data_IF_916655159298
#
_entry.id   IF_916655159298
#
_cell.length_a   1.000
_cell.length_b   1.000
_cell.length_c   1.000
_cell.angle_alpha   90.00
_cell.angle_beta   90.00
_cell.angle_gamma   90.00
#
_symmetry.space_group_name_H-M   'P 1'
#
loop_
_entity.id
_entity.type
_entity.pdbx_description
1 polymer ?
#
# COMPACT_ATOMS: atom_id res chain seq x y z
N UNK A 1 4.97 38.65 6.13
CA UNK A 1 4.45 39.70 5.38
C UNK A 1 2.94 39.99 6.25
N UNK A 2 1.99 41.25 5.76
CA UNK A 2 0.93 41.20 6.10
C UNK A 2 0.42 41.96 5.05
N UNK A 3 -0.97 41.61 5.05
CA UNK A 3 -1.89 42.77 4.28
C UNK A 3 -3.37 43.42 4.81
N UNK A 4 -2.80 44.51 4.61
CA UNK A 4 -4.25 45.07 5.64
C UNK A 4 -5.10 45.76 4.08
N UNK A 5 -6.76 45.50 4.66
CA UNK A 5 -7.50 46.51 4.20
C UNK A 5 -8.01 47.20 4.75
N UNK A 6 -8.07 48.62 4.81
CA UNK A 6 -8.20 49.67 4.97
C UNK A 6 -9.68 50.28 4.42
N UNK A 7 -10.68 50.40 5.51
CA UNK A 7 -12.14 51.05 4.85
C UNK A 7 -12.25 52.04 6.20
N UNK A 8 -13.45 53.28 5.91
CA UNK A 8 -13.36 54.31 6.76
C UNK A 8 -12.59 55.03 6.95
N UNK A 9 -11.67 55.12 6.04
CA UNK A 9 -10.03 56.23 6.53
C UNK A 9 -10.94 57.81 6.67
N UNK A 10 -10.24 57.86 8.14
CA UNK A 10 -10.62 59.58 8.51
C UNK A 10 -9.46 60.16 8.90
N UNK A 11 -8.41 59.75 8.20
CA UNK A 11 -7.00 60.54 8.51
C UNK A 11 -6.37 60.20 9.80
N UNK A 12 -5.66 61.52 10.25
CA UNK A 12 -4.84 61.08 11.87
C UNK A 12 -5.34 61.43 12.99
N UNK A 13 -5.91 60.46 14.16
CA UNK A 13 -5.94 60.48 15.31
C UNK A 13 -5.44 62.01 15.74
N UNK A 14 -4.34 62.39 15.49
CA UNK A 14 -3.43 63.48 16.02
C UNK A 14 -3.09 64.37 14.97
N UNK A 15 -3.50 65.26 14.23
CA UNK A 15 -2.82 66.31 13.07
C UNK A 15 -2.25 66.69 13.51
N UNK A 16 -1.38 67.12 14.61
CA UNK A 16 -0.75 67.47 15.35
C UNK A 16 0.89 66.51 15.32
N UNK A 17 0.84 65.36 15.10
CA UNK A 17 1.49 64.75 15.13
C UNK A 17 2.45 64.61 13.96
N UNK A 18 3.54 64.48 13.62
CA UNK A 18 4.34 64.32 12.25
C UNK A 18 4.58 62.84 11.73
N UNK A 19 4.18 61.75 12.99
CA UNK A 19 4.23 60.77 12.48
C UNK A 19 3.05 59.91 12.35
N UNK A 20 3.18 58.80 11.15
CA UNK A 20 1.72 58.30 11.13
C UNK A 20 0.89 58.86 9.86
N UNK A 21 0.25 58.43 9.32
CA UNK A 21 -0.36 57.02 10.44
C UNK A 21 0.16 55.43 9.53
N UNK A 22 0.11 54.89 9.82
CA UNK A 22 0.81 53.74 9.78
C UNK A 22 0.54 52.48 10.70
N UNK A 23 0.65 51.30 10.09
CA UNK A 23 0.41 50.04 10.78
C UNK A 23 1.45 49.12 10.99
N UNK A 24 1.86 48.43 11.95
CA UNK A 24 2.97 47.83 12.40
C UNK A 24 2.54 46.86 13.16
N UNK A 25 3.49 45.32 12.49
CA UNK A 25 3.12 44.16 13.30
C UNK A 25 4.45 43.88 14.21
N UNK A 26 4.57 43.75 15.26
CA UNK A 26 5.70 43.53 16.65
C UNK A 26 5.06 42.40 17.08
N UNK A 27 6.36 41.88 17.53
CA UNK A 27 6.63 40.63 18.36
C UNK A 27 6.46 41.47 20.05
N UNK A 28 5.71 41.19 20.95
CA UNK A 28 5.55 41.76 22.20
C UNK A 28 5.88 41.04 23.16
N UNK A 29 7.50 41.11 23.26
CA UNK A 29 8.04 40.26 24.47
C UNK A 29 7.51 40.58 26.09
N UNK A 30 7.78 39.81 26.67
CA UNK A 30 7.47 40.62 28.53
C UNK A 30 8.29 41.19 29.22
N UNK A 31 9.63 41.38 28.39
CA UNK A 31 10.76 42.19 28.63
C UNK A 31 11.37 43.65 27.78
N UNK A 32 10.68 44.11 26.96
CA UNK A 32 10.53 45.54 26.75
C UNK A 32 11.43 45.97 25.40
N UNK A 33 11.31 44.62 24.60
CA UNK A 33 11.97 44.87 23.29
C UNK A 33 11.44 44.30 22.18
N UNK A 34 10.63 45.78 21.37
CA UNK A 34 9.63 44.85 20.68
C UNK A 34 10.39 44.99 18.97
N UNK A 35 10.25 43.90 18.45
CA UNK A 35 10.43 43.82 17.13
C UNK A 35 9.29 43.42 16.37
N UNK A 36 9.63 44.50 15.38
CA UNK A 36 8.95 44.86 13.96
C UNK A 36 8.94 43.18 13.52
N UNK A 37 8.19 42.47 13.31
CA UNK A 37 7.78 41.53 12.35
C UNK A 37 7.52 41.75 10.92
N UNK A 38 6.88 42.94 10.65
CA UNK A 38 6.45 43.34 9.09
C UNK A 38 7.31 44.27 8.73
N UNK A 39 7.74 45.16 7.64
CA UNK A 39 8.00 46.66 7.29
C UNK A 39 6.49 47.27 7.59
N UNK A 40 6.73 48.49 8.09
CA UNK A 40 5.63 49.38 8.41
C UNK A 40 4.94 50.13 7.00
N UNK A 41 3.54 49.96 7.21
CA UNK A 41 2.66 50.22 5.83
C UNK A 41 2.50 51.43 5.94
N UNK A 42 2.56 52.69 5.43
CA UNK A 42 2.14 53.66 5.30
C UNK A 42 0.58 54.05 5.31
N UNK A 43 -0.31 54.27 5.91
CA UNK A 43 -2.13 54.57 5.39
C UNK A 43 -2.04 56.12 4.40
N UNK A 44 -2.58 55.60 3.85
CA UNK A 44 -2.95 57.19 3.36
C UNK A 44 -4.57 57.24 2.79
N UNK A 45 -5.19 56.14 2.64
CA UNK A 45 -6.49 56.01 2.69
C UNK A 45 -7.63 54.82 2.50
N UNK A 46 -8.54 54.94 2.06
CA UNK A 46 -8.99 53.63 1.66
C UNK A 46 -8.61 52.58 0.98
N UNK A 47 -8.51 51.26 0.90
CA UNK A 47 -8.23 50.09 -0.24
C UNK A 47 -7.02 49.15 0.48
N UNK A 48 -6.65 48.54 -0.33
CA UNK A 48 -5.67 47.35 0.21
C UNK A 48 -4.02 47.75 0.22
N UNK A 49 -3.23 47.42 0.92
CA UNK A 49 -2.06 47.57 1.26
C UNK A 49 -1.47 46.18 1.85
N UNK A 50 0.07 46.13 1.55
CA UNK A 50 0.45 45.12 1.34
C UNK A 50 1.91 45.23 2.00
N UNK A 51 2.82 44.70 3.32
CA UNK A 51 3.72 45.07 3.50
C UNK A 51 5.11 43.71 2.76
N UNK A 52 5.82 44.67 2.57
CA UNK A 52 7.28 43.81 1.95
C UNK A 52 7.38 42.98 2.88
N UNK A 53 8.02 41.58 2.03
CA UNK A 53 8.46 40.37 2.98
C UNK A 53 9.92 41.02 4.10
N UNK A 54 9.38 40.19 5.30
CA UNK A 54 10.86 40.62 6.37
C UNK A 54 11.29 39.16 6.63
N UNK A 55 12.64 39.21 6.34
CA UNK A 55 13.36 37.85 7.25
C UNK A 55 13.73 38.52 8.74
N UNK A 56 13.25 37.02 9.53
CA UNK A 56 13.78 37.16 10.75
C UNK A 56 14.19 35.47 10.87
N UNK A 57 16.28 35.98 11.48
CA UNK A 57 16.65 34.41 11.94
C UNK A 57 16.13 34.02 13.28
N UNK A 58 16.51 32.76 13.56
CA UNK A 58 16.49 32.44 14.90
C UNK A 58 17.31 33.30 16.24
N UNK A 59 17.89 33.70 15.66
CA UNK A 59 19.13 34.61 16.75
C UNK A 59 18.41 36.38 16.28
N UNK A 60 17.44 36.39 16.11
CA UNK A 60 16.58 37.77 16.10
C UNK A 60 15.43 37.70 17.10
N UNK A 61 14.70 36.70 17.14
CA UNK A 61 13.97 36.16 18.03
C UNK A 61 14.64 36.10 19.10
N UNK A 62 15.08 36.69 20.30
CA UNK A 62 15.37 36.78 21.65
C UNK A 62 14.19 36.75 22.46
N UNK A 63 13.98 35.69 23.30
CA UNK A 63 13.24 35.33 24.61
C UNK A 63 11.67 34.87 24.46
N UNK A 64 11.44 35.05 25.39
CA UNK A 64 10.05 34.26 25.68
C UNK A 64 8.93 35.61 25.24
N UNK A 65 8.88 35.52 24.05
CA UNK A 65 7.90 36.27 23.21
C UNK A 65 6.64 35.38 23.06
N UNK A 66 5.56 35.66 23.84
CA UNK A 66 4.25 35.34 23.16
C UNK A 66 3.25 35.05 23.15
N UNK A 67 2.83 36.70 22.20
CA UNK A 67 2.14 37.48 21.71
C UNK A 67 2.93 38.53 20.93
N UNK A 68 1.55 38.34 19.38
CA UNK A 68 1.73 39.50 18.37
C UNK A 68 1.13 40.59 18.78
N UNK A 69 1.72 41.68 18.61
CA UNK A 69 0.69 43.40 18.69
C UNK A 69 0.84 43.77 17.25
N UNK A 70 -0.62 44.15 16.67
CA UNK A 70 -0.87 45.16 16.08
C UNK A 70 -0.83 46.61 16.08
N UNK A 71 -0.12 47.42 16.18
CA UNK A 71 0.10 48.92 16.29
C UNK A 71 -0.70 49.16 14.98
N UNK A 72 -1.79 50.05 15.54
CA UNK A 72 -2.17 51.44 14.74
C UNK A 72 -2.26 52.55 15.17
N UNK A 73 -1.00 52.78 14.63
CA UNK A 73 -0.21 54.27 14.97
C UNK A 73 -0.96 55.82 14.00
N UNK A 74 -1.83 56.37 15.31
CA UNK A 74 -1.84 57.72 14.81
C UNK A 74 -2.98 57.09 13.63
N UNK A 75 -3.77 56.73 13.29
CA UNK A 75 -4.97 55.97 11.88
C UNK A 75 -6.36 56.22 12.89
N UNK A 76 -6.94 56.80 12.17
CA UNK A 76 -8.44 56.82 12.36
C UNK A 76 -8.94 55.99 11.21
N UNK A 77 -9.38 54.54 11.17
CA UNK A 77 -9.97 53.84 10.43
C UNK A 77 -10.53 52.66 10.74
N UNK A 78 -11.36 51.73 10.09
CA UNK A 78 -11.24 50.65 10.41
C UNK A 78 -10.28 49.60 9.31
N UNK A 79 -9.95 48.72 9.74
CA UNK A 79 -8.70 48.04 9.49
C UNK A 79 -9.02 46.69 9.97
N UNK A 80 -8.69 46.04 8.52
CA UNK A 80 -8.66 44.64 8.44
C UNK A 80 -7.45 43.79 7.98
N UNK A 81 -6.65 42.75 9.02
CA UNK A 81 -5.20 42.43 8.53
C UNK A 81 -5.03 41.09 8.74
N UNK A 82 -3.98 40.72 8.22
CA UNK A 82 -4.01 39.49 7.93
C UNK A 82 -2.19 39.24 7.75
N UNK A 83 -1.57 38.73 8.43
CA UNK A 83 -0.35 38.21 8.74
C UNK A 83 0.05 36.49 8.42
N UNK A 84 1.04 36.87 7.20
CA UNK A 84 1.66 35.62 6.83
C UNK A 84 3.19 35.51 7.24
N UNK A 85 3.16 34.26 7.84
CA UNK A 85 4.60 33.25 8.39
C UNK A 85 4.48 32.34 7.79
N UNK A 86 5.85 32.27 7.19
CA UNK A 86 6.51 31.05 6.63
C UNK A 86 8.14 30.76 7.05
N UNK A 87 8.60 29.59 6.95
CA UNK A 87 9.77 28.99 7.21
C UNK A 87 10.53 29.15 5.52
N UNK A 88 11.54 29.77 5.64
CA UNK A 88 12.30 29.96 4.26
C UNK A 88 13.05 31.76 4.39
N UNK A 89 13.88 31.51 3.29
CA UNK A 89 14.64 32.36 2.54
C UNK A 89 14.14 32.91 1.73
N UNK A 90 13.36 32.96 0.66
CA UNK A 90 12.13 33.48 -0.10
C UNK A 90 10.67 33.77 0.01
N UNK A 91 10.65 35.00 0.88
CA UNK A 91 8.78 34.76 1.38
C UNK A 91 8.10 34.74 -0.34
N UNK A 92 6.97 33.89 -0.67
CA UNK A 92 6.61 33.27 -1.38
C UNK A 92 5.30 34.65 -1.68
N UNK A 93 4.60 35.13 -2.70
CA UNK A 93 2.99 35.36 -3.05
C UNK A 93 2.27 35.89 -1.72
N UNK A 94 1.34 36.28 -1.45
CA UNK A 94 0.17 36.65 -0.59
C UNK A 94 -0.43 35.72 -0.91
N UNK A 95 -0.86 34.46 0.56
CA UNK A 95 -1.92 33.73 0.39
C UNK A 95 -2.50 33.39 1.55
N UNK A 96 -3.78 33.50 1.60
CA UNK A 96 -4.64 32.53 2.78
C UNK A 96 -3.99 31.27 3.61
N UNK A 97 -3.76 30.97 4.41
CA UNK A 97 -3.95 29.86 5.25
C UNK A 97 -4.65 28.65 4.87
N UNK A 98 -4.46 27.88 4.20
CA UNK A 98 -5.41 26.73 4.05
C UNK A 98 -6.25 26.15 5.53
N UNK A 99 -6.13 26.46 6.57
CA UNK A 99 -6.37 26.00 7.58
C UNK A 99 -7.38 27.18 8.46
N UNK A 100 -7.47 28.52 7.88
CA UNK A 100 -8.57 29.75 7.62
C UNK A 100 -9.68 28.95 7.39
N UNK A 101 -10.59 28.64 7.96
CA UNK A 101 -11.83 28.23 7.21
C UNK A 101 -12.86 30.00 6.74
N UNK A 102 -12.46 30.99 7.35
CA UNK A 102 -12.75 32.27 6.73
C UNK A 102 -12.42 32.81 5.91
N UNK A 103 -11.54 32.10 5.00
CA UNK A 103 -10.83 32.69 3.86
C UNK A 103 -11.11 31.34 2.49
N UNK A 104 -12.01 30.63 2.84
CA UNK A 104 -12.06 29.86 1.87
C UNK A 104 -13.89 29.89 1.54
N UNK A 105 -14.12 30.80 0.46
CA UNK A 105 -14.86 30.68 -0.41
C UNK A 105 -14.91 29.28 -1.58
N UNK A 106 -15.79 28.96 -1.49
CA UNK A 106 -15.68 27.88 -2.56
C UNK A 106 -16.63 28.11 -3.77
N UNK A 107 -16.64 29.44 -3.50
CA UNK A 107 -17.56 30.44 -4.86
C UNK A 107 -16.50 31.77 -5.16
N UNK A 108 -16.13 31.37 -6.49
CA UNK A 108 -15.71 32.86 -7.10
C UNK A 108 -17.09 33.44 -7.80
N UNK A 109 -16.71 35.27 -7.77
CA UNK A 109 -18.34 36.07 -9.06
C UNK A 109 -17.25 36.76 -9.67
N UNK A 110 -17.17 36.34 -11.07
CA UNK A 110 -16.78 36.79 -12.07
C UNK A 110 -17.69 37.71 -12.79
N UNK A 111 -16.88 38.83 -12.74
CA UNK A 111 -17.67 39.80 -13.37
C UNK A 111 -17.30 40.27 -14.47
N UNK A 112 -18.26 40.17 -15.79
CA UNK A 112 -17.83 40.16 -17.54
C UNK A 112 -18.45 41.93 -17.49
N UNK A 113 -17.41 42.50 -17.67
CA UNK A 113 -18.07 44.01 -18.05
C UNK A 113 -18.72 44.43 -19.62
N UNK A 114 -18.33 43.48 -20.50
CA UNK A 114 -18.26 43.37 -21.51
C UNK A 114 -19.56 43.43 -22.13
N UNK A 115 -20.06 43.51 -23.34
CA UNK A 115 -21.14 43.26 -23.93
C UNK A 115 -21.53 41.73 -24.35
N UNK A 116 -20.64 40.98 -24.69
CA UNK A 116 -20.44 39.70 -25.07
C UNK A 116 -19.78 38.48 -24.30
N UNK A 117 -20.42 37.61 -24.26
CA UNK A 117 -20.09 36.36 -23.62
C UNK A 117 -18.87 36.00 -23.86
N UNK A 118 -18.08 35.65 -22.63
CA UNK A 118 -16.58 34.80 -22.98
C UNK A 118 -16.40 33.87 -22.27
N UNK A 119 -15.60 33.26 -22.89
CA UNK A 119 -15.04 31.93 -21.93
C UNK A 119 -13.72 32.11 -21.46
N UNK A 120 -13.67 31.92 -19.77
CA UNK A 120 -12.67 32.63 -18.63
C UNK A 120 -11.39 31.21 -18.87
N UNK A 121 -10.27 30.91 -18.60
CA UNK A 121 -9.28 30.47 -18.23
C UNK A 121 -9.50 30.50 -16.74
N UNK A 122 -9.61 29.34 -16.26
CA UNK A 122 -9.28 29.12 -14.69
C UNK A 122 -8.13 28.57 -14.29
N UNK A 123 -7.21 28.71 -13.22
CA UNK A 123 -6.21 28.13 -12.80
C UNK A 123 -6.66 27.75 -11.54
N UNK A 124 -6.20 26.74 -11.27
CA UNK A 124 -6.43 25.98 -10.10
C UNK A 124 -4.96 25.56 -9.14
N UNK A 125 -4.18 26.46 -7.84
CA UNK A 125 -3.31 26.03 -7.39
C UNK A 125 -3.64 24.47 -6.39
N UNK A 126 -3.01 23.73 -5.73
CA UNK A 126 -3.45 22.67 -4.73
C UNK A 126 -2.29 22.82 -3.92
N UNK A 127 -2.98 23.03 -2.76
CA UNK A 127 -2.20 23.55 -1.45
C UNK A 127 -2.17 22.05 -0.78
N UNK A 128 -2.50 20.84 -0.79
CA UNK A 128 -2.42 19.69 -0.65
C UNK A 128 -2.63 18.59 -1.93
N UNK A 129 -2.20 16.98 -1.76
CA UNK A 129 -2.93 16.00 -2.34
C UNK A 129 -3.97 16.36 -2.43
N UNK A 130 -4.86 15.77 -4.13
CA UNK A 130 -6.21 15.90 -4.47
C UNK A 130 -6.06 15.21 -5.67
N UNK A 131 -7.66 14.79 -5.36
CA UNK A 131 -7.92 13.41 -6.44
C UNK A 131 -8.69 13.55 -7.53
N UNK A 132 -9.19 15.01 -7.30
CA UNK A 132 -10.63 15.49 -8.27
C UNK A 132 -10.95 16.84 -8.28
N UNK A 133 -10.63 18.01 -9.22
CA UNK A 133 -11.49 18.82 -9.18
C UNK A 133 -12.46 19.20 -10.14
N UNK A 134 -13.76 19.32 -9.24
CA UNK A 134 -15.02 19.86 -9.53
C UNK A 134 -14.98 21.44 -9.76
N UNK A 135 -15.92 22.07 -10.77
CA UNK A 135 -16.32 23.35 -11.46
C UNK A 135 -17.74 23.69 -11.60
N UNK A 136 -18.61 24.17 -10.95
CA UNK A 136 -19.63 24.36 -11.34
C UNK A 136 -20.30 25.70 -11.91
N UNK A 137 -20.79 26.33 -12.61
CA UNK A 137 -21.53 27.46 -12.27
C UNK A 137 -23.04 27.58 -12.12
N UNK A 138 -23.71 28.75 -12.27
CA UNK A 138 -25.05 28.96 -11.78
C UNK A 138 -25.83 28.63 -12.66
N UNK A 139 -25.33 28.50 -13.77
CA UNK A 139 -25.95 28.63 -15.52
C UNK A 139 -25.77 26.96 -15.62
N UNK A 140 -26.14 25.97 -14.37
CA UNK A 140 -25.98 24.53 -14.35
C UNK A 140 -25.07 23.94 -15.27
N UNK A 141 -23.67 24.38 -15.75
CA UNK A 141 -22.28 24.03 -16.36
C UNK A 141 -21.53 23.39 -15.31
N UNK A 142 -21.21 22.04 -15.66
CA UNK A 142 -20.24 21.35 -14.80
C UNK A 142 -18.90 20.87 -15.55
N UNK A 143 -18.24 21.10 -15.44
CA UNK A 143 -16.37 21.03 -15.61
C UNK A 143 -16.00 20.05 -14.19
N UNK A 144 -14.95 18.75 -15.01
CA UNK A 144 -14.92 17.80 -13.92
C UNK A 144 -13.05 17.42 -13.98
N UNK A 145 -12.25 17.64 -13.60
CA UNK A 145 -10.47 16.59 -13.73
C UNK A 145 -10.25 16.42 -12.90
N UNK A 146 -9.17 15.03 -13.48
CA UNK A 146 -8.78 14.51 -12.39
C UNK A 146 -9.28 12.81 -12.56
N UNK A 147 -9.41 12.37 -10.95
CA UNK A 147 -9.92 10.94 -11.27
C UNK A 147 -10.82 10.87 -9.95
N UNK A 148 -11.87 10.27 -10.11
CA UNK A 148 -12.74 9.87 -9.14
C UNK A 148 -12.47 8.87 -7.85
N UNK A 149 -10.73 8.74 -7.76
CA UNK A 149 -9.97 7.40 -6.97
C UNK A 149 -9.04 8.35 -5.97
N UNK A 150 -9.92 8.54 -5.02
CA UNK A 150 -10.22 7.73 -3.53
C UNK A 150 -8.77 7.37 -2.80
N UNK A 151 -8.34 8.02 -2.00
CA UNK A 151 -7.12 7.65 -0.85
C UNK A 151 -8.67 6.96 0.13
N UNK A 152 -7.34 5.35 -0.12
CA UNK A 152 -8.15 4.48 0.96
C UNK A 152 -8.88 3.10 -0.02
N UNK A 153 -8.38 2.84 -0.99
CA UNK A 153 -9.33 1.65 -1.66
C UNK A 153 -8.26 0.52 -1.07
N UNK A 154 -9.59 -0.51 -0.75
CA UNK A 154 -9.18 -1.39 -0.35
C UNK A 154 -9.37 -2.84 -1.10
N UNK A 155 -8.14 -3.30 -1.81
CA UNK A 155 -8.59 -4.51 -2.40
C UNK A 155 -8.43 -6.04 -1.74
N UNK A 156 -8.59 -6.65 -2.22
CA UNK A 156 -7.74 -8.07 -1.88
C UNK A 156 -6.80 -8.61 -2.93
N UNK A 157 -5.53 -8.87 -2.36
CA UNK A 157 -4.64 -9.14 -3.40
C UNK A 157 -3.82 -10.64 -2.67
N UNK A 158 -3.26 -11.07 -3.62
CA UNK A 158 -2.45 -12.56 -3.02
C UNK A 158 -0.99 -12.40 -2.84
N UNK A 159 -0.84 -12.50 -1.68
CA UNK A 159 0.83 -12.18 -1.56
C UNK A 159 1.62 -13.59 -1.44
N UNK A 160 2.95 -13.62 -1.55
CA UNK A 160 3.89 -14.70 -1.50
C UNK A 160 4.28 -14.74 -0.29
N UNK A 161 4.12 -16.03 0.73
CA UNK A 161 4.75 -16.33 2.04
C UNK A 161 5.84 -16.75 2.17
N UNK A 162 5.77 -18.12 1.15
CA UNK A 162 7.07 -18.23 0.45
C UNK A 162 7.24 -18.78 -0.57
N UNK A 163 8.37 -18.94 -1.47
CA UNK A 163 8.79 -19.39 -2.78
C UNK A 163 10.26 -19.78 -2.40
N UNK A 164 10.05 -21.64 -2.36
CA UNK A 164 11.48 -21.97 -2.37
C UNK A 164 12.27 -22.05 -2.88
N UNK A 165 12.29 -21.58 -4.23
CA UNK A 165 13.38 -21.26 -5.49
C UNK A 165 13.44 -20.47 -5.02
N UNK A 166 13.40 -19.29 -4.54
CA UNK A 166 13.74 -17.58 -4.19
C UNK A 166 14.63 -18.11 -2.93
N UNK A 167 14.88 -19.12 -2.19
CA UNK A 167 15.51 -19.31 -1.09
C UNK A 167 16.29 -20.95 -1.02
N UNK A 168 16.53 -21.13 -2.58
CA UNK A 168 17.68 -22.08 -2.91
C UNK A 168 18.99 -21.69 -2.32
N UNK A 169 19.68 -23.06 -1.97
CA UNK A 169 20.89 -23.06 -1.16
C UNK A 169 20.85 -22.15 0.18
N UNK A 170 19.13 -21.84 0.40
CA UNK A 170 19.33 -21.02 2.03
C UNK A 170 18.55 -22.33 2.95
N UNK A 171 18.68 -22.97 3.32
CA UNK A 171 17.73 -24.10 4.53
C UNK A 171 18.73 -24.20 5.89
N UNK A 172 17.58 -24.26 6.78
CA UNK A 172 17.63 -25.10 8.41
C UNK A 172 17.35 -26.22 8.29
N UNK A 173 18.33 -27.26 9.38
CA UNK A 173 17.36 -28.75 9.78
C UNK A 173 16.80 -28.31 10.53
N UNK A 174 15.41 -29.15 10.57
CA UNK A 174 14.16 -28.96 11.45
C UNK A 174 14.74 -29.46 12.50
N UNK A 175 15.58 -30.62 12.93
CA UNK A 175 15.84 -31.47 13.67
C UNK A 175 14.69 -31.54 15.14
N UNK A 176 14.62 -30.69 15.40
CA UNK A 176 13.80 -30.80 16.82
C UNK A 176 12.26 -30.13 16.82
N UNK A 177 12.09 -29.57 15.90
CA UNK A 177 10.85 -28.72 16.06
C UNK A 177 9.64 -30.21 15.72
N UNK A 178 9.68 -30.90 14.65
CA UNK A 178 8.47 -31.77 14.32
C UNK A 178 8.77 -32.86 14.59
N UNK A 179 8.16 -32.98 16.07
CA UNK A 179 8.48 -34.45 16.81
C UNK A 179 7.24 -34.95 15.94
N UNK A 180 7.44 -35.98 14.91
CA UNK A 180 5.97 -36.49 13.92
C UNK A 180 5.28 -37.25 14.61
N UNK A 181 4.46 -37.08 15.42
CA UNK A 181 3.55 -38.10 15.65
C UNK A 181 2.68 -39.28 15.20
N UNK A 182 2.64 -38.77 13.79
CA UNK A 182 1.97 -40.01 13.19
C UNK A 182 2.49 -41.22 12.30
N UNK A 183 3.74 -41.14 13.00
CA UNK A 183 4.68 -42.65 12.24
C UNK A 183 4.63 -43.40 13.34
N UNK A 184 3.39 -43.92 13.71
CA UNK A 184 3.02 -45.05 14.42
C UNK A 184 2.05 -44.31 15.32
N UNK A 185 2.16 -43.05 15.59
CA UNK A 185 1.53 -42.76 17.05
C UNK A 185 2.36 -42.89 18.13
N UNK A 186 3.13 -43.73 18.29
CA UNK A 186 3.98 -44.07 19.46
C UNK A 186 5.01 -43.71 19.96
N UNK A 187 4.74 -42.60 21.21
CA UNK A 187 5.97 -41.82 21.30
C UNK A 187 7.13 -42.62 22.47
N UNK A 188 6.99 -44.12 21.87
CA UNK A 188 8.13 -44.99 22.32
C UNK A 188 8.97 -45.32 21.05
N UNK A 189 8.53 -45.09 19.88
CA UNK A 189 8.95 -44.95 18.50
C UNK A 189 10.21 -43.89 18.82
N UNK A 190 11.50 -44.01 18.46
CA UNK A 190 12.48 -43.13 18.60
C UNK A 190 12.97 -42.57 16.85
N UNK A 191 12.10 -42.22 16.31
CA UNK A 191 12.23 -41.53 14.81
C UNK A 191 12.96 -40.45 15.27
N UNK A 192 13.90 -40.54 13.70
CA UNK A 192 15.23 -39.48 14.10
C UNK A 192 15.24 -38.96 12.89
N UNK A 193 15.25 -37.37 12.99
CA UNK A 193 15.53 -36.41 12.30
C UNK A 193 16.40 -36.21 12.01
N UNK A 194 17.54 -36.77 11.45
CA UNK A 194 18.91 -36.49 11.58
C UNK A 194 19.52 -36.40 9.70
N UNK A 195 20.98 -36.21 9.42
CA UNK A 195 21.68 -36.03 8.64
C UNK A 195 21.12 -34.84 7.77
N UNK A 196 21.55 -34.55 6.92
CA UNK A 196 21.82 -33.53 6.05
C UNK A 196 20.70 -33.36 4.43
N UNK A 197 19.94 -32.35 4.69
CA UNK A 197 19.10 -32.26 3.59
C UNK A 197 20.01 -31.11 2.47
N UNK A 198 20.38 -31.44 0.92
CA UNK A 198 21.42 -30.72 0.19
C UNK A 198 20.69 -30.15 -0.99
N UNK A 199 21.40 -28.92 -1.48
CA UNK A 199 20.77 -28.36 -2.74
C UNK A 199 21.66 -29.25 -3.53
N UNK A 200 21.08 -29.36 -5.09
CA UNK A 200 21.79 -29.91 -6.28
C UNK A 200 20.59 -29.24 -7.36
N UNK A 201 21.48 -29.17 -8.57
CA UNK A 201 20.63 -28.71 -9.69
C UNK A 201 21.56 -29.51 -10.75
N UNK A 202 20.04 -29.80 -11.67
CA UNK A 202 20.35 -30.52 -12.94
C UNK A 202 19.86 -29.90 -14.24
N UNK A 203 20.01 -29.74 -15.35
CA UNK A 203 19.68 -29.45 -16.83
C UNK A 203 17.95 -30.04 -16.70
N UNK A 204 17.50 -30.78 -16.12
CA UNK A 204 16.11 -31.17 -16.81
C UNK A 204 15.31 -30.79 -14.93
N UNK A 205 16.07 -30.74 -13.98
CA UNK A 205 15.30 -30.01 -12.98
C UNK A 205 15.22 -29.17 -12.37
N UNK A 206 16.03 -28.22 -12.80
CA UNK A 206 17.02 -27.28 -12.16
C UNK A 206 17.48 -27.43 -10.90
N UNK A 207 17.15 -26.47 -10.01
CA UNK A 207 16.83 -26.57 -8.73
C UNK A 207 16.34 -27.48 -7.61
N UNK A 208 16.90 -28.14 -6.77
CA UNK A 208 16.15 -29.07 -6.30
C UNK A 208 16.65 -29.21 -4.27
N UNK A 209 16.05 -29.54 -3.87
CA UNK A 209 16.63 -30.06 -2.51
C UNK A 209 16.14 -31.38 -2.16
N UNK A 210 17.26 -32.26 -1.99
CA UNK A 210 17.41 -33.49 -1.77
C UNK A 210 17.87 -33.87 -0.44
N UNK A 211 17.25 -35.51 0.10
CA UNK A 211 18.66 -36.13 1.45
C UNK A 211 19.88 -36.18 1.15
N UNK A 212 20.90 -35.70 1.41
CA UNK A 212 22.19 -36.41 1.60
C UNK A 212 21.99 -37.76 2.59
N UNK A 213 21.72 -38.99 1.78
CA UNK A 213 21.85 -40.16 2.81
C UNK A 213 22.84 -40.47 3.19
N UNK A 214 24.25 -40.37 2.44
CA UNK A 214 25.92 -40.35 2.74
C UNK A 214 26.29 -40.58 4.28
N UNK A 215 25.13 -38.80 4.41
CA UNK A 215 25.25 -38.36 5.83
C UNK A 215 25.05 -38.82 7.17
N UNK A 216 23.60 -40.07 6.99
CA UNK A 216 23.35 -40.58 7.94
C UNK A 216 23.83 -41.82 8.32
N UNK A 217 24.96 -42.06 9.17
CA UNK A 217 25.27 -42.80 9.06
C UNK A 217 24.86 -44.46 10.64
N UNK A 218 25.29 -45.59 10.80
CA UNK A 218 24.82 -46.50 11.47
C UNK A 218 23.78 -47.08 11.42
N UNK A 219 23.28 -48.02 12.20
CA UNK A 219 21.74 -49.11 12.53
C UNK A 219 20.70 -47.80 12.94
N UNK A 220 19.68 -48.19 12.14
CA UNK A 220 18.51 -47.24 12.73
C UNK A 220 16.98 -48.01 12.96
N UNK A 221 16.36 -48.14 14.19
CA UNK A 221 15.31 -48.82 14.38
C UNK A 221 14.55 -48.24 13.77
N UNK A 222 13.55 -47.30 13.44
CA UNK A 222 12.61 -46.40 12.86
C UNK A 222 12.96 -45.92 11.74
N UNK A 223 11.89 -44.76 11.46
CA UNK A 223 12.06 -43.90 10.73
C UNK A 223 13.48 -42.77 10.19
N UNK A 224 13.87 -42.79 9.50
CA UNK A 224 15.58 -41.64 9.73
C UNK A 224 15.17 -40.89 8.83
N UNK A 225 15.91 -39.98 8.76
CA UNK A 225 16.27 -39.24 7.58
C UNK A 225 16.30 -37.55 8.03
N UNK A 226 16.88 -36.70 6.94
CA UNK A 226 17.09 -35.04 7.38
C UNK A 226 15.64 -34.43 7.09
N UNK A 227 15.39 -32.89 7.59
CA UNK A 227 14.68 -31.84 7.49
C UNK A 227 15.07 -30.81 7.11
N UNK A 228 14.35 -30.03 6.35
CA UNK A 228 14.49 -28.68 6.10
C UNK A 228 13.18 -27.97 6.52
N UNK A 229 13.76 -26.48 6.92
CA UNK A 229 12.52 -25.81 7.31
C UNK A 229 12.48 -24.32 6.78
N UNK A 230 11.59 -23.47 6.90
CA UNK A 230 11.46 -21.74 6.35
C UNK A 230 10.46 -21.34 7.22
N UNK A 231 10.33 -20.36 7.33
CA UNK A 231 9.35 -19.48 7.90
C UNK A 231 8.61 -18.58 6.54
N UNK A 232 7.53 -19.01 7.11
CA UNK A 232 7.10 -17.82 6.22
C UNK A 232 6.79 -16.65 6.58
N UNK A 233 6.87 -15.60 5.25
CA UNK A 233 6.37 -14.46 5.77
C UNK A 233 4.56 -14.16 5.86
N UNK A 234 4.42 -13.46 7.24
CA UNK A 234 3.45 -12.41 7.49
C UNK A 234 2.59 -12.01 6.28
N UNK A 235 1.38 -11.69 6.58
CA UNK A 235 0.66 -10.73 5.45
C UNK A 235 0.74 -9.29 5.68
N UNK A 236 0.19 -8.56 4.88
CA UNK A 236 0.67 -7.18 5.04
C UNK A 236 -0.15 -6.72 6.54
N UNK A 237 -1.37 -7.09 6.48
CA UNK A 237 -2.15 -7.18 8.26
C UNK A 237 -1.70 -7.70 9.34
N UNK A 238 -0.21 -8.02 8.91
CA UNK A 238 0.43 -9.07 10.05
C UNK A 238 -0.13 -10.04 10.64
N UNK A 239 -0.57 -11.03 10.08
CA UNK A 239 -1.35 -11.91 10.31
C UNK A 239 -0.89 -13.45 9.63
N UNK A 240 -1.19 -14.71 9.94
CA UNK A 240 -0.45 -16.12 9.56
C UNK A 240 -2.15 -16.72 9.53
N UNK A 241 -3.25 -16.42 9.31
CA UNK A 241 -4.38 -17.05 9.41
C UNK A 241 -4.77 -16.69 8.02
N UNK A 242 -4.69 -16.04 7.27
CA UNK A 242 -5.40 -15.88 5.97
C UNK A 242 -5.81 -17.04 4.72
N UNK A 243 -6.67 -17.46 3.96
CA UNK A 243 -6.50 -17.98 3.39
C UNK A 243 -5.54 -18.01 2.54
N UNK A 244 -4.99 -19.43 2.04
CA UNK A 244 -3.34 -19.68 1.48
C UNK A 244 -4.24 -20.90 0.80
N UNK A 245 -3.10 -21.01 -0.67
CA UNK A 245 -2.50 -21.89 -1.46
C UNK A 245 -1.46 -22.20 -0.96
N UNK A 246 -1.24 -23.55 -1.41
CA UNK A 246 0.03 -24.46 -1.22
C UNK A 246 0.10 -25.12 -2.13
N UNK A 247 1.51 -25.11 -2.91
CA UNK A 247 1.83 -25.86 -3.95
C UNK A 247 3.12 -26.75 -3.73
N UNK A 248 3.55 -27.78 -4.00
CA UNK A 248 4.49 -28.83 -3.48
C UNK A 248 4.73 -29.58 -5.04
N UNK A 249 5.87 -29.48 -5.57
CA UNK A 249 6.45 -30.34 -6.90
C UNK A 249 7.41 -31.25 -6.30
N UNK A 250 7.32 -32.39 -6.28
CA UNK A 250 8.23 -33.56 -5.85
C UNK A 250 7.90 -34.36 -7.14
N UNK A 251 9.47 -35.30 -6.51
CA UNK A 251 9.85 -36.48 -6.84
C UNK A 251 9.51 -37.53 -5.93
N UNK A 252 9.24 -38.53 -5.96
CA UNK A 252 9.04 -40.18 -5.36
C UNK A 252 9.31 -41.10 -5.85
N UNK A 253 10.38 -41.59 -5.58
CA UNK A 253 10.46 -43.16 -6.36
C UNK A 253 10.79 -43.67 -5.58
N UNK A 254 9.78 -45.33 -6.07
CA UNK A 254 10.04 -46.53 -4.68
C UNK A 254 10.07 -47.05 -5.64
N UNK A 255 10.20 -48.78 -4.92
CA UNK A 255 10.53 -49.90 -5.56
C UNK A 255 10.73 -50.86 -4.48
N UNK A 256 10.87 -51.98 -4.93
CA UNK A 256 11.23 -53.35 -3.72
C UNK A 256 12.15 -53.18 -2.96
N UNK A 257 11.96 -53.68 -1.60
CA UNK A 257 13.21 -53.40 -1.15
C UNK A 257 13.53 -51.74 -0.56
N UNK A 258 12.81 -50.97 -1.03
CA UNK A 258 12.97 -49.21 -0.30
C UNK A 258 11.37 -49.18 0.49
N UNK A 259 11.70 -48.66 1.53
CA UNK A 259 10.72 -47.94 2.31
C UNK A 259 10.83 -46.60 2.86
N UNK A 260 10.40 -45.29 2.17
CA UNK A 260 10.38 -44.40 2.54
C UNK A 260 9.29 -43.29 2.43
N UNK A 261 9.29 -42.12 2.89
CA UNK A 261 8.45 -41.24 3.17
C UNK A 261 8.78 -39.95 2.92
N UNK A 262 8.29 -39.04 1.95
CA UNK A 262 8.24 -37.37 1.95
C UNK A 262 7.61 -36.91 2.77
N UNK A 263 7.36 -36.01 3.79
CA UNK A 263 6.41 -35.08 4.32
C UNK A 263 6.67 -33.93 4.11
N UNK A 264 5.90 -33.39 3.75
CA UNK A 264 5.65 -32.04 3.59
C UNK A 264 4.68 -31.49 4.71
N UNK A 265 5.15 -30.46 5.33
CA UNK A 265 4.03 -29.89 6.36
C UNK A 265 4.40 -27.90 6.53
N UNK A 266 2.87 -27.66 6.96
CA UNK A 266 3.08 -26.12 7.03
C UNK A 266 2.24 -26.21 8.60
N UNK A 267 3.36 -25.56 9.34
CA UNK A 267 3.17 -25.71 10.72
C UNK A 267 3.40 -24.62 11.51
N UNK A 268 2.99 -24.34 12.76
CA UNK A 268 2.70 -22.98 14.02
C UNK A 268 3.71 -23.58 14.95
N UNK A 269 5.14 -23.09 15.06
CA UNK A 269 5.70 -23.40 16.16
C UNK A 269 6.06 -24.40 16.82
N UNK A 270 6.45 -25.24 15.43
CA UNK A 270 6.56 -26.92 15.98
C UNK A 270 5.29 -27.67 16.04
N UNK A 271 3.89 -27.12 16.08
CA UNK A 271 2.84 -27.39 15.92
C UNK A 271 2.27 -28.04 14.25
N UNK A 272 2.42 -29.38 13.56
CA UNK A 272 1.64 -29.55 11.95
C UNK A 272 0.76 -29.37 12.19
N UNK A 273 -0.05 -28.08 11.38
CA UNK A 273 -0.94 -27.61 11.02
C UNK A 273 -1.86 -28.40 9.79
N UNK A 274 -1.15 -28.50 8.76
CA UNK A 274 -1.69 -28.92 7.66
C UNK A 274 -0.18 -30.15 7.15
N UNK A 275 -0.17 -31.62 6.66
CA UNK A 275 0.39 -32.35 6.42
C UNK A 275 0.09 -32.79 5.09
N UNK A 276 0.60 -33.12 3.96
CA UNK A 276 0.80 -33.97 2.51
C UNK A 276 2.04 -34.64 2.83
N UNK A 277 1.95 -36.03 2.17
CA UNK A 277 2.51 -37.14 2.72
C UNK A 277 2.76 -37.89 1.64
N UNK A 278 3.65 -38.51 1.20
CA UNK A 278 4.06 -39.66 -0.03
C UNK A 278 4.59 -40.20 0.93
N UNK A 279 3.72 -41.85 0.89
CA UNK A 279 4.82 -42.68 1.62
C UNK A 279 4.70 -44.28 0.84
N UNK A 280 5.61 -45.05 0.76
CA UNK A 280 5.93 -46.69 0.59
C UNK A 280 5.60 -47.23 1.89
N UNK A 281 5.63 -48.19 2.13
CA UNK A 281 5.37 -48.87 3.91
C UNK A 281 5.77 -49.92 3.27
N UNK A 282 6.06 -50.57 2.22
CA UNK A 282 5.92 -52.20 2.05
C UNK A 282 7.58 -52.09 1.28
N UNK A 283 8.49 -53.30 2.29
CA UNK A 283 9.69 -53.43 1.27
C UNK A 283 9.71 -54.32 0.62
N UNK A 284 7.98 -55.23 -0.07
CA UNK A 284 7.87 -56.33 -0.51
C UNK A 284 6.95 -56.00 -2.25
N UNK A 285 6.35 -54.49 -2.10
CA UNK A 285 5.99 -54.54 -2.99
C UNK A 285 6.12 -52.45 -3.14
N UNK A 286 6.10 -52.21 -4.69
CA UNK A 286 6.00 -50.82 -5.07
C UNK A 286 4.81 -50.57 -4.77
N UNK A 287 4.52 -49.69 -3.73
CA UNK A 287 3.06 -49.02 -3.46
C UNK A 287 3.59 -47.58 -3.22
N UNK A 288 2.11 -46.54 -3.00
CA UNK A 288 2.45 -45.58 -3.27
C UNK A 288 1.19 -44.94 -2.48
N UNK A 289 1.34 -43.99 -1.13
CA UNK A 289 -0.14 -44.20 -0.36
C UNK A 289 0.04 -42.29 -0.15
N UNK A 290 -1.19 -41.91 -0.61
CA UNK A 290 -0.95 -40.24 0.00
C UNK A 290 -1.89 -39.94 0.99
N UNK A 291 -1.24 -39.51 2.13
CA UNK A 291 -1.76 -39.01 3.33
C UNK A 291 -1.68 -37.56 3.77
N UNK A 292 -3.00 -36.93 4.39
CA UNK A 292 -2.89 -35.83 4.59
C UNK A 292 -3.76 -35.77 5.60
N UNK A 293 -2.54 -34.92 6.82
CA UNK A 293 -3.61 -34.65 8.10
C UNK A 293 -3.83 -33.30 8.24
N UNK A 294 -4.66 -33.03 8.68
CA UNK A 294 -5.33 -31.28 9.71
C UNK A 294 -4.97 -31.73 10.87
N UNK A 295 -3.62 -30.88 11.42
CA UNK A 295 -3.35 -31.13 13.00
C UNK A 295 -3.05 -32.60 13.43
N UNK A 296 -3.69 -32.88 14.08
CA UNK A 296 -3.33 -34.78 14.32
C UNK A 296 -4.22 -35.96 13.77
N UNK A 297 -5.16 -35.12 13.26
CA UNK A 297 -5.81 -35.66 12.26
C UNK A 297 -5.82 -36.73 11.26
N UNK A 298 -5.60 -38.10 10.61
CA UNK A 298 -5.69 -38.14 9.77
C UNK A 298 -7.03 -38.16 8.79
N UNK A 299 -6.79 -37.48 7.53
CA UNK A 299 -8.24 -36.49 6.85
C UNK A 299 -8.01 -37.45 5.36
N UNK A 300 -7.01 -38.34 5.03
CA UNK A 300 -6.58 -38.43 3.91
C UNK A 300 -5.86 -40.06 3.81
N UNK A 301 -6.06 -40.69 3.68
CA UNK A 301 -5.37 -42.55 3.45
C UNK A 301 -5.79 -42.94 2.31
N UNK A 302 -5.16 -42.53 1.23
CA UNK A 302 -5.25 -43.43 0.12
C UNK A 302 -4.31 -43.95 -1.05
N UNK A 303 -4.08 -45.39 -1.30
CA UNK A 303 -3.21 -45.77 -2.11
C UNK A 303 -3.10 -45.40 -3.61
N UNK A 304 -2.06 -44.63 -4.17
CA UNK A 304 -2.13 -44.34 -5.37
C UNK A 304 -1.92 -45.30 -6.35
N UNK A 305 -2.70 -45.15 -7.71
CA UNK A 305 -2.62 -46.12 -8.57
C UNK A 305 -1.26 -45.75 -9.42
N UNK A 306 -0.29 -46.66 -9.02
CA UNK A 306 0.80 -47.07 -9.68
C UNK A 306 1.16 -47.00 -11.42
N UNK A 307 -0.41 -47.26 -12.13
CA UNK A 307 -0.18 -46.85 -13.40
C UNK A 307 -0.38 -46.07 -13.71
N UNK A 308 -0.64 -44.54 -13.01
CA UNK A 308 -0.95 -43.41 -12.93
C UNK A 308 -0.21 -42.78 -12.21
N UNK A 309 0.75 -42.99 -11.04
CA UNK A 309 1.71 -42.48 -10.27
C UNK A 309 3.16 -43.08 -10.47
N UNK A 310 3.56 -43.31 -12.24
CA UNK A 310 4.63 -43.58 -12.43
C UNK A 310 5.77 -43.23 -11.33
N UNK A 311 6.87 -44.05 -11.45
CA UNK A 311 8.47 -43.25 -10.65
C UNK A 311 8.92 -42.22 -12.22
N UNK A 312 8.74 -42.26 -13.43
CA UNK A 312 8.88 -41.15 -14.39
C UNK A 312 8.42 -39.89 -14.38
N UNK A 313 7.12 -39.99 -13.43
CA UNK A 313 6.61 -38.60 -13.27
C UNK A 313 6.94 -37.91 -12.09
N UNK A 314 6.44 -36.42 -11.99
CA UNK A 314 6.50 -35.99 -10.92
C UNK A 314 5.58 -35.85 -10.37
N UNK A 315 5.35 -35.70 -9.05
CA UNK A 315 4.08 -35.05 -7.86
C UNK A 315 4.14 -34.10 -7.27
N UNK A 316 3.00 -33.48 -7.99
CA UNK A 316 2.12 -32.02 -7.29
C UNK A 316 1.42 -33.12 -6.64
N UNK A 317 1.45 -32.32 -5.25
CA UNK A 317 0.64 -31.71 -3.68
C UNK A 317 0.07 -30.17 -3.99
N UNK A 318 -0.83 -30.19 -3.36
CA UNK A 318 -1.68 -28.91 -3.71
C UNK A 318 -2.72 -28.64 -2.10
N UNK A 319 -2.81 -27.68 -1.45
CA UNK A 319 -3.49 -27.47 -0.52
C UNK A 319 -4.51 -25.77 -0.55
N UNK A 320 -5.25 -26.09 -0.36
CA UNK A 320 -6.15 -24.78 -0.74
C UNK A 320 -6.67 -24.31 0.84
N UNK A 321 -6.89 -23.65 1.27
CA UNK A 321 -7.74 -23.26 2.92
C UNK A 321 -8.22 -21.59 2.19
N UNK A 322 -9.34 -22.11 2.43
CA UNK A 322 -10.54 -20.42 2.15
C UNK A 322 -11.90 -20.78 3.53
N UNK A 323 -11.69 -19.85 4.23
CA UNK A 323 -12.27 -20.09 5.60
C UNK A 323 -12.50 -21.04 6.58
N UNK A 324 -13.28 -22.16 6.92
CA UNK A 324 -12.78 -23.52 7.04
C UNK A 324 -12.85 -24.64 6.15
N UNK A 325 -13.03 -24.15 4.97
CA UNK A 325 -12.78 -25.70 3.77
C UNK A 325 -11.47 -25.87 3.72
N UNK A 326 -11.01 -26.61 3.47
CA UNK A 326 -9.32 -27.09 3.21
C UNK A 326 -9.72 -27.98 2.06
N UNK A 327 -9.15 -28.05 0.77
CA UNK A 327 -8.79 -28.73 0.21
C UNK A 327 -7.51 -29.61 -0.23
N UNK A 328 -7.49 -30.81 -0.16
CA UNK A 328 -6.44 -31.68 -0.50
C UNK A 328 -6.12 -31.90 -2.32
N UNK A 329 -5.33 -32.03 -2.95
CA UNK A 329 -4.68 -32.68 -3.94
C UNK A 329 -3.46 -33.24 -4.47
N UNK A 330 -3.74 -33.89 -5.23
CA UNK A 330 -2.51 -35.03 -5.57
C UNK A 330 -2.57 -35.01 -7.10
N UNK A 331 -1.66 -35.00 -7.92
CA UNK A 331 -1.44 -34.99 -9.36
C UNK A 331 -0.20 -35.43 -9.69
N UNK A 332 -0.63 -36.47 -10.68
CA UNK A 332 0.87 -36.74 -11.29
C UNK A 332 1.03 -35.75 -12.52
N UNK A 333 2.84 -35.56 -12.57
CA UNK A 333 2.62 -34.13 -13.53
C UNK A 333 4.08 -35.02 -14.60
N UNK A 334 3.69 -34.64 -16.03
CA UNK A 334 4.14 -34.93 -17.55
C UNK A 334 4.98 -33.83 -17.91
N UNK A 335 5.83 -33.73 -17.27
CA UNK A 335 6.86 -32.34 -17.74
C UNK A 335 6.10 -31.53 -18.50
N UNK A 336 6.61 -31.21 -19.59
CA UNK A 336 5.74 -29.87 -20.25
C UNK A 336 4.15 -29.95 -20.27
N UNK A 337 3.55 -31.33 -20.43
CA UNK A 337 2.54 -31.61 -20.73
C UNK A 337 1.27 -31.29 -19.52
N UNK A 338 2.10 -30.75 -18.45
CA UNK A 338 1.13 -30.63 -16.67
C UNK A 338 0.82 -31.37 -16.28
N UNK A 339 -0.48 -31.36 -15.81
CA UNK A 339 -1.21 -32.16 -15.05
C UNK A 339 -1.73 -33.71 -15.63
N UNK A 340 -1.86 -34.70 -15.43
CA UNK A 340 -2.47 -35.91 -16.14
C UNK A 340 -3.90 -36.01 -15.75
N UNK A 341 -3.91 -35.86 -14.45
CA UNK A 341 -4.93 -36.10 -13.61
C UNK A 341 -4.84 -35.68 -12.21
N UNK A 342 -6.16 -35.57 -12.11
CA UNK A 342 -5.91 -34.73 -10.12
C UNK A 342 -7.12 -35.22 -9.22
N UNK A 343 -6.52 -36.21 -8.44
CA UNK A 343 -7.33 -36.65 -6.87
C UNK A 343 -7.71 -35.37 -5.88
N UNK A 344 -8.74 -35.14 -5.67
CA UNK A 344 -9.56 -34.33 -5.31
C UNK A 344 -9.94 -34.39 -3.96
N UNK A 345 -9.67 -33.97 -2.36
CA UNK A 345 -10.69 -34.25 -1.13
C UNK A 345 -10.42 -33.02 -0.17
N UNK A 346 -11.97 -32.76 -0.19
CA UNK A 346 -12.53 -31.72 0.52
C UNK A 346 -12.94 -31.90 1.85
N UNK A 347 -12.66 -31.19 2.73
CA UNK A 347 -13.23 -31.23 4.30
C UNK A 347 -13.67 -29.60 5.15
N UNK A 348 -14.48 -29.54 5.95
CA UNK A 348 -14.91 -28.22 6.53
C UNK A 348 -14.16 -28.49 7.99
N UNK A 349 -13.66 -27.64 8.52
CA UNK A 349 -13.20 -27.80 9.89
C UNK A 349 -13.64 -26.40 10.84
N UNK A 350 -14.13 -26.77 11.66
CA UNK A 350 -14.45 -25.52 12.28
C UNK A 350 -14.22 -24.45 12.58
N UNK A 351 -12.17 -24.72 12.72
CA UNK A 351 -11.33 -23.69 13.17
C UNK A 351 -10.73 -23.80 12.12
N UNK A 352 -10.44 -23.95 10.96
CA UNK A 352 -9.89 -23.83 10.25
C UNK A 352 -9.27 -22.19 9.77
N UNK A 353 -10.02 -21.35 9.61
CA UNK A 353 -10.19 -20.01 9.37
C UNK A 353 -9.51 -19.49 10.37
N UNK A 354 -9.03 -19.50 11.63
CA UNK A 354 -8.36 -19.18 12.87
C UNK A 354 -7.03 -19.88 12.81
N UNK A 355 -6.52 -20.94 12.08
CA UNK A 355 -5.32 -21.08 12.27
C UNK A 355 -3.89 -20.79 11.86
N UNK A 356 -3.10 -20.74 12.16
CA UNK A 356 -1.77 -19.47 12.13
C UNK A 356 -0.75 -21.01 11.40
N UNK A 357 -0.44 -20.78 10.53
CA UNK A 357 0.55 -21.23 9.96
C UNK A 357 2.27 -20.18 9.79
N UNK A 358 3.04 -20.70 10.13
CA UNK A 358 4.07 -19.84 10.61
C UNK A 358 5.46 -20.48 10.09
N UNK A 359 5.43 -22.13 9.39
CA UNK A 359 6.76 -22.39 8.79
C UNK A 359 6.16 -23.42 7.93
N UNK A 360 7.09 -23.56 7.06
CA UNK A 360 7.08 -25.11 6.06
C UNK A 360 8.31 -25.90 6.72
N UNK A 361 7.83 -26.90 6.41
CA UNK A 361 9.28 -27.92 6.34
C UNK A 361 9.26 -29.09 5.78
N UNK A 362 9.78 -29.94 5.68
CA UNK A 362 10.08 -31.26 5.12
C UNK A 362 10.91 -32.38 5.21
N UNK A 363 10.66 -33.28 5.34
CA UNK A 363 11.37 -34.81 5.86
C UNK A 363 11.17 -35.58 5.27
N UNK A 364 12.56 -35.94 4.69
CA UNK A 364 12.56 -37.15 3.71
C UNK A 364 13.14 -38.22 4.67
N UNK A 365 12.65 -39.30 4.48
CA UNK A 365 12.57 -40.40 5.41
C UNK A 365 12.61 -41.80 4.61
N UNK A 366 13.82 -42.48 5.52
CA UNK A 366 13.57 -44.40 5.30
C UNK A 366 13.30 -44.95 6.40
N UNK A 367 12.74 -46.20 6.17
CA UNK A 367 12.55 -46.55 7.33
C UNK A 367 13.91 -47.87 7.61
N UNK A 368 14.16 -47.49 8.71
CA UNK A 368 15.59 -48.25 9.16
C UNK A 368 16.41 -48.17 8.34
N UNK A 369 16.81 -49.41 7.75
CA UNK A 369 18.34 -49.80 7.08
C UNK A 369 18.03 -49.95 5.46
N UNK A 370 16.47 -49.38 4.83
CA UNK A 370 16.08 -50.32 3.53
C UNK A 370 16.34 -49.44 2.76
N UNK A 371 16.55 -50.04 1.16
CA UNK A 371 17.16 -49.39 0.45
C UNK A 371 16.59 -47.52 0.48
N UNK A 372 17.13 -46.75 -0.14
CA UNK A 372 17.04 -45.19 0.10
C UNK A 372 15.64 -44.92 -1.32
N UNK A 373 14.61 -43.98 -0.94
CA UNK A 373 13.82 -43.90 -1.97
C UNK A 373 14.56 -42.22 -2.48
N UNK A 374 14.87 -42.73 -4.21
CA UNK A 374 14.33 -41.30 -4.45
C UNK A 374 13.36 -39.78 -4.52
N UNK A 375 13.90 -39.51 -3.53
CA UNK A 375 12.84 -38.33 -3.47
C UNK A 375 13.37 -36.77 -2.81
N UNK A 376 12.79 -35.81 -3.66
CA UNK A 376 13.04 -34.32 -3.54
C UNK A 376 12.13 -33.55 -3.96
N UNK A 377 12.45 -32.19 -3.54
CA UNK A 377 11.43 -31.25 -3.38
C UNK A 377 12.04 -30.36 -4.90
N UNK A 378 11.20 -29.78 -6.12
CA UNK A 378 11.77 -29.14 -6.74
C UNK A 378 11.17 -27.11 -6.47
N UNK A 379 9.96 -27.77 -6.32
CA UNK A 379 9.45 -26.11 -5.72
C UNK A 379 8.35 -26.21 -4.25
N UNK A 380 8.40 -25.00 -3.69
CA UNK A 380 7.22 -25.22 -2.21
C UNK A 380 6.99 -23.63 -2.54
N UNK A 381 5.35 -23.27 -2.93
CA UNK A 381 5.36 -22.23 -2.95
C UNK A 381 4.01 -21.67 -1.94
N UNK A 382 3.84 -21.16 -1.17
CA UNK A 382 2.93 -20.59 -0.51
C UNK A 382 2.39 -19.24 -0.71
N UNK A 383 1.15 -19.09 -1.11
CA UNK A 383 0.57 -17.63 -1.45
C UNK A 383 -0.72 -17.69 0.19
N UNK A 384 -0.67 -16.70 0.22
CA UNK A 384 -1.84 -15.49 1.49
C UNK A 384 -2.99 -15.65 -0.12
N UNK A 385 -4.01 -15.64 0.13
CA UNK A 385 -5.28 -14.80 -0.75
C UNK A 385 -6.23 -14.17 -0.19
N UNK A 386 -6.74 -13.39 -1.04
CA UNK A 386 -7.89 -12.57 -0.21
C UNK A 386 -7.38 -11.72 1.00
N UNK A 387 -5.98 -11.34 0.72
CA UNK A 387 -5.84 -10.28 2.09
C UNK A 387 -5.79 -9.08 1.73
N UNK A 388 -6.97 -8.45 2.51
CA UNK A 388 -7.09 -7.18 2.48
C UNK A 388 -6.52 -6.40 2.46
N UNK A 389 -5.98 -5.74 1.70
CA UNK A 389 -4.73 -4.47 1.14
C UNK A 389 -5.68 -3.48 0.99
N UNK A 390 -4.87 -2.74 1.66
CA UNK A 390 -5.06 -0.86 1.90
C UNK A 390 -4.16 -0.12 1.21
N UNK A 391 -4.28 -0.27 -0.69
CA UNK A 391 -3.64 0.30 -1.92
C UNK A 391 -3.85 2.10 -1.49
N UNK A 392 -3.16 3.19 -0.86
CA UNK A 392 -3.28 4.31 -1.09
C UNK A 392 -2.77 4.50 -2.73
N UNK A 393 -3.64 4.78 -3.55
CA UNK A 393 -3.36 5.50 -5.17
C UNK A 393 -2.66 6.75 -5.06
N UNK A 394 -1.80 7.10 -5.76
CA UNK A 394 -1.29 8.00 -5.77
C UNK A 394 -2.43 9.04 -6.51
N UNK A 395 -2.69 10.28 -5.57
CA UNK A 395 -3.94 11.31 -6.27
C UNK A 395 -3.37 11.93 -7.15
N UNK A 396 -4.05 12.48 -8.14
CA UNK A 396 -4.21 13.03 -9.38
C UNK A 396 -3.14 14.44 -9.42
N UNK A 397 -3.73 15.15 -8.28
CA UNK A 397 -2.89 15.66 -8.02
C UNK A 397 -1.70 16.08 -6.17
N UNK A 398 -0.64 16.46 -6.73
CA UNK A 398 0.32 16.64 -5.88
C UNK A 398 0.17 18.11 -5.36
N UNK A 399 0.44 18.52 -3.92
CA UNK A 399 1.12 19.55 -3.14
C UNK A 399 1.72 20.37 -4.37
N UNK A 400 1.21 21.53 -4.38
CA UNK A 400 2.13 22.20 -5.84
C UNK A 400 1.89 22.24 -6.90
N UNK A 401 1.01 21.70 -7.31
CA UNK A 401 0.78 21.72 -8.85
C UNK A 401 -0.40 22.49 -9.06
N UNK A 402 -0.43 22.93 -10.64
CA UNK A 402 -1.02 24.20 -10.88
C UNK A 402 -2.04 23.30 -11.99
N UNK A 403 -3.37 23.55 -11.93
CA UNK A 403 -4.24 22.90 -13.15
C UNK A 403 -4.61 24.11 -13.50
N UNK A 404 -4.22 24.32 -15.30
CA UNK A 404 -4.87 25.59 -15.99
C UNK A 404 -5.70 25.09 -16.40
N UNK A 405 -6.77 25.64 -16.69
CA UNK A 405 -8.12 25.01 -17.69
C UNK A 405 -8.80 26.09 -18.62
N UNK A 406 -8.31 26.09 -19.60
CA UNK A 406 -8.64 26.76 -21.18
C UNK A 406 -9.69 26.50 -21.88
N UNK A 407 -10.82 27.57 -21.12
CA UNK A 407 -12.26 27.02 -21.49
C UNK A 407 -12.72 26.95 -22.73
N UNK A 408 -12.07 28.18 -24.03
CA UNK A 408 -12.09 28.59 -25.07
C UNK A 408 -11.96 27.27 -25.83
N UNK A 409 -10.86 26.29 -25.72
CA UNK A 409 -10.13 25.67 -26.44
C UNK A 409 -10.35 24.12 -25.91
N UNK A 410 -10.99 23.72 -24.85
CA UNK A 410 -11.25 23.18 -24.02
C UNK A 410 -10.17 22.11 -23.64
N UNK A 411 -9.19 22.93 -23.25
CA UNK A 411 -7.81 22.34 -23.21
C UNK A 411 -7.56 22.53 -21.78
N UNK A 412 -6.56 21.42 -21.27
CA UNK A 412 -5.91 21.52 -19.67
C UNK A 412 -4.64 21.71 -19.91
N UNK A 413 -3.87 21.55 -18.87
CA UNK A 413 -2.59 22.13 -18.74
C UNK A 413 -2.34 21.80 -17.23
N UNK A 414 -1.09 20.88 -17.04
CA UNK A 414 -0.77 20.58 -15.80
C UNK A 414 0.69 20.86 -15.11
N UNK A 415 1.10 22.13 -14.61
CA UNK A 415 2.06 22.14 -14.23
C UNK A 415 2.75 23.15 -15.70
N UNK A 416 2.06 23.19 -16.50
CA UNK A 416 2.02 23.97 -17.61
C UNK A 416 2.38 22.90 -18.98
N UNK A 417 2.35 21.76 -18.79
CA UNK A 417 2.61 20.86 -20.27
C UNK A 417 0.83 20.58 -19.95
N UNK A 418 0.41 20.25 -21.45
CA UNK A 418 -0.79 20.12 -22.49
C UNK A 418 -1.22 18.29 -21.61
N UNK A 419 -2.28 18.45 -20.82
CA UNK A 419 -2.57 16.73 -20.15
C UNK A 419 -4.63 16.99 -20.44
N UNK A 420 -4.42 16.20 -22.04
CA UNK A 420 -5.41 15.66 -22.45
C UNK A 420 -6.16 14.55 -21.72
N UNK A 421 -5.85 14.01 -20.96
CA UNK A 421 -6.13 12.93 -19.19
C UNK A 421 -6.76 13.16 -18.36
N UNK A 422 -6.89 14.28 -18.20
CA UNK A 422 -7.62 15.12 -17.36
C UNK A 422 -9.25 15.29 -17.17
N UNK A 423 -9.58 14.88 -18.40
CA UNK A 423 -10.95 15.24 -19.30
C UNK A 423 -11.76 14.09 -18.63
N UNK A 424 -12.74 14.17 -17.97
CA UNK A 424 -13.59 13.48 -17.41
C UNK A 424 -14.55 13.58 -18.35
N UNK A 425 -15.67 12.31 -19.58
CA UNK A 425 -16.78 12.23 -19.84
C UNK A 425 -17.73 13.27 -19.34
N UNK A 426 -18.36 14.13 -19.92
CA UNK A 426 -19.50 15.14 -19.72
C UNK A 426 -19.12 16.27 -18.98
N UNK A 427 -18.09 16.87 -19.39
CA UNK A 427 -17.51 18.29 -19.38
C UNK A 427 -18.48 19.26 -20.33
N UNK A 428 -19.42 19.95 -19.52
CA UNK A 428 -19.75 20.86 -20.26
C UNK A 428 -19.19 22.45 -21.29
N UNK A 429 -18.42 22.54 -21.60
CA UNK A 429 -17.52 23.36 -22.19
C UNK A 429 -18.38 24.71 -22.47
N UNK A 430 -19.35 24.45 -23.13
CA UNK A 430 -20.35 25.43 -23.96
C UNK A 430 -21.02 26.07 -22.46
N UNK A 431 -21.25 25.48 -21.98
CA UNK A 431 -22.29 26.29 -20.34
C UNK A 431 -21.16 26.97 -19.79
N UNK A 432 -19.73 27.23 -19.95
CA UNK A 432 -18.73 27.96 -19.23
C UNK A 432 -18.27 29.18 -19.97
N UNK A 433 -19.32 29.61 -21.00
CA UNK A 433 -19.07 31.28 -21.33
C UNK A 433 -20.20 31.97 -20.37
N UNK A 434 -19.48 32.96 -20.17
CA UNK A 434 -20.02 34.06 -19.65
C UNK A 434 -20.57 35.45 -19.74
N UNK A 435 -21.30 35.39 -19.70
CA UNK A 435 -22.57 36.63 -20.00
C UNK A 435 -21.71 38.16 -19.48
N UNK A 436 -22.19 38.74 -19.99
CA UNK A 436 -21.84 40.37 -19.29
C UNK A 436 -22.80 40.17 -18.25
N UNK A 437 -22.48 40.34 -16.66
CA UNK A 437 -22.73 40.83 -15.57
C UNK A 437 -22.16 39.60 -14.81
N UNK A 438 -22.72 39.50 -13.37
CA UNK A 438 -22.14 38.52 -12.77
C UNK A 438 -22.57 36.75 -13.04
N UNK A 439 -21.33 35.93 -12.75
CA UNK A 439 -21.68 35.06 -12.92
C UNK A 439 -20.77 34.24 -11.29
N UNK A 440 -21.36 33.18 -10.59
CA UNK A 440 -20.82 32.59 -9.93
C UNK A 440 -20.15 31.47 -10.40
N UNK A 441 -18.62 30.97 -9.79
CA UNK A 441 -18.16 29.67 -10.19
C UNK A 441 -17.85 29.04 -8.37
N UNK A 442 -18.46 27.84 -8.39
CA UNK A 442 -18.54 26.89 -7.20
C UNK A 442 -16.95 25.84 -7.82
N UNK A 443 -16.58 25.74 -6.84
CA UNK A 443 -14.96 25.12 -6.92
C UNK A 443 -15.25 23.93 -5.82
N UNK A 444 -15.07 22.54 -6.52
CA UNK A 444 -15.39 21.60 -5.11
C UNK A 444 -13.96 20.73 -5.21
N UNK A 445 -13.20 20.48 -4.57
CA UNK A 445 -12.15 19.65 -4.43
C UNK A 445 -12.22 18.11 -4.18
N UNK A 446 -11.89 16.75 -3.64
CA UNK A 446 -12.34 15.96 -3.26
C UNK A 446 -12.38 15.92 -2.06
N UNK A 447 -13.27 15.33 -1.21
CA UNK A 447 -14.25 15.51 0.19
C UNK A 447 -13.06 15.43 1.25
N UNK A 448 -12.03 14.69 1.42
CA UNK A 448 -10.90 14.19 1.91
C UNK A 448 -9.70 15.41 1.57
N UNK A 449 -9.99 16.18 0.04
CA UNK A 449 -8.76 17.11 0.06
C UNK A 449 -8.87 18.37 0.67
N UNK A 450 -7.92 19.20 0.90
CA UNK A 450 -7.77 20.68 1.41
C UNK A 450 -8.34 21.93 0.09
N UNK A 451 -8.91 22.35 0.67
CA UNK A 451 -9.09 23.47 0.20
C UNK A 451 -7.96 23.90 -0.75
N UNK A 452 -8.45 24.32 -2.20
CA UNK A 452 -7.19 25.22 -3.14
C UNK A 452 -7.14 26.41 -3.41
N UNK A 453 -5.93 27.02 -3.93
CA UNK A 453 -6.52 28.57 -4.40
C UNK A 453 -6.71 28.77 -5.58
N UNK A 454 -7.99 29.24 -6.07
CA UNK A 454 -8.63 29.31 -7.56
C UNK A 454 -8.22 31.16 -8.45
N UNK A 455 -7.93 31.21 -9.38
CA UNK A 455 -8.05 32.14 -10.07
C UNK A 455 -8.65 31.91 -11.28
N UNK A 456 -9.66 33.23 -11.59
CA UNK A 456 -10.29 32.46 -13.02
C UNK A 456 -10.03 34.41 -13.33
N UNK A 457 -9.24 34.07 -14.71
CA UNK A 457 -9.31 35.07 -15.88
C UNK A 457 -10.17 35.27 -17.14
N UNK A 458 -10.89 36.47 -17.21
CA UNK A 458 -11.51 37.08 -18.50
C UNK A 458 -10.73 38.20 -19.14
N UNK A 459 -11.39 37.51 -20.29
CA UNK A 459 -10.94 38.99 -21.70
C UNK A 459 -12.31 39.63 -21.87
N UNK A 460 -12.80 40.54 -22.12
CA UNK A 460 -14.01 41.43 -21.82
C UNK A 460 -14.05 41.53 -23.29
N UNK A 461 -14.96 41.46 -24.00
CA UNK A 461 -15.38 42.03 -25.68
C UNK A 461 -16.69 42.79 -25.68
N UNK A 462 -16.30 43.83 -26.32
CA UNK A 462 -17.04 44.84 -26.48
C UNK A 462 -17.66 44.43 -28.35
N UNK A 463 -18.65 44.58 -28.77
CA UNK A 463 -19.55 44.63 -29.81
C UNK A 463 -20.55 45.90 -30.14
#
# INVERSE_FOLDING_TARGET
>A
MAKVIVTNYQGKVDSTNSLGPYIDVKDGPSTGVWLGLINRIPITGNGVYTSSPRTMTKNSLTGTANQIDVEMYNLNATIEIWIKVEIGTTASPWSPNPADPEYYSDTITVHNGGTYPVEPVITATMHADNGIVGIVNDRPGILQFGTQEIDGFTTEESEVALDLAAVQGSHMDNQAATNNPYWGGDPSMPNEQIGNAIWTHDDYDGWKVEPNWTSITGDHKYWNGPSIKHNLVQTHNGNFKSNLTWDVMTRFQTGVAKVGALETTLESDGKPIFQMILKDNSALSDQLWWMCYYKNQLVVNEQLDRSIFTNDKFIQLELQKFGNSVVFRVSPWVGNQGRETTITRQFTFADAADVETKQFSTWFMRDKTWGESTMYLIASTVKWQNVSWYTNIKNRFSNGDVLKIDVANAKTYLNGSLDPTMHTFGNQWERFELPPGDTEITITPSSWAQPFACEVEIREAWL
#
